data_IF_472978030627
#
_entry.id   IF_472978030627
#
_cell.length_a   1.000
_cell.length_b   1.000
_cell.length_c   1.000
_cell.angle_alpha   90.00
_cell.angle_beta   90.00
_cell.angle_gamma   90.00
#
_symmetry.space_group_name_H-M   'P 1'
#
loop_
_entity.id
_entity.type
_entity.pdbx_description
1 polymer ?
#
# COMPACT_ATOMS: atom_id res chain seq x y z
N UNK A 1 -12.12 11.24 13.14
CA UNK A 1 -12.38 12.83 13.03
C UNK A 1 -11.02 14.10 14.06
N UNK A 2 -11.12 13.61 15.19
CA UNK A 2 -10.49 14.01 15.90
C UNK A 2 -8.94 14.38 15.87
N UNK A 3 -8.65 13.32 15.50
CA UNK A 3 -6.95 12.75 14.73
C UNK A 3 -6.60 13.59 13.15
N UNK A 4 -8.11 13.60 12.54
CA UNK A 4 -7.48 14.59 11.28
C UNK A 4 -7.66 16.01 11.52
N UNK A 5 -8.51 16.39 12.82
CA UNK A 5 -8.67 17.46 13.07
C UNK A 5 -7.29 18.17 13.19
N UNK A 6 -6.91 17.69 14.26
CA UNK A 6 -4.89 18.10 15.00
C UNK A 6 -4.21 17.37 13.89
N UNK A 7 -4.13 16.40 13.35
CA UNK A 7 -3.00 16.22 12.20
C UNK A 7 -3.28 15.18 10.91
N UNK A 8 -3.91 16.03 9.93
CA UNK A 8 -4.48 15.27 8.75
C UNK A 8 -3.35 14.04 8.40
N UNK A 9 -2.00 14.81 8.20
CA UNK A 9 -0.68 13.83 7.72
C UNK A 9 -0.30 12.94 8.55
N UNK A 10 -0.90 12.28 9.66
CA UNK A 10 -0.79 11.78 10.46
C UNK A 10 -1.74 10.76 10.89
N UNK A 11 -2.97 11.04 10.57
CA UNK A 11 -4.24 9.92 10.03
C UNK A 11 -4.37 9.35 9.02
N UNK A 12 -3.53 9.78 8.22
CA UNK A 12 -3.32 9.13 6.97
C UNK A 12 -2.98 7.96 6.93
N UNK A 13 -1.95 7.36 7.83
CA UNK A 13 -1.04 6.74 8.48
C UNK A 13 -1.87 5.10 8.62
N UNK A 14 -2.87 5.47 9.41
CA UNK A 14 -3.66 4.77 10.15
C UNK A 14 -4.87 4.34 8.96
N UNK A 15 -5.17 5.11 8.09
CA UNK A 15 -6.26 4.81 6.91
C UNK A 15 -5.69 4.03 6.31
N UNK A 16 -4.71 4.29 5.66
CA UNK A 16 -3.49 2.86 4.64
C UNK A 16 -3.86 1.94 5.35
N UNK A 17 -2.99 1.78 6.69
CA UNK A 17 -2.83 0.32 7.71
C UNK A 17 -4.03 -0.18 7.63
N UNK A 18 -5.36 0.44 8.50
CA UNK A 18 -6.68 -0.15 8.32
C UNK A 18 -7.30 -0.87 7.35
N UNK A 19 -6.90 0.11 5.83
CA UNK A 19 -7.69 -0.21 4.87
C UNK A 19 -6.72 -1.50 4.36
N UNK A 20 -5.55 -1.97 4.45
CA UNK A 20 -4.82 -2.57 3.87
C UNK A 20 -5.05 -4.36 4.91
N UNK A 21 -5.50 -4.19 6.15
CA UNK A 21 -5.67 -5.09 7.22
C UNK A 21 -7.18 -5.60 6.44
N UNK A 22 -8.16 -4.97 6.30
CA UNK A 22 -9.83 -5.20 5.45
C UNK A 22 -8.72 -5.83 4.40
N UNK A 23 -7.97 -5.68 3.61
CA UNK A 23 -8.10 -6.29 2.56
C UNK A 23 -7.48 -7.50 2.71
N UNK A 24 -6.44 -7.85 3.50
CA UNK A 24 -6.05 -8.57 3.32
C UNK A 24 -6.82 -10.27 4.24
N UNK A 25 -7.36 -9.71 5.28
CA UNK A 25 -8.84 -10.33 5.86
C UNK A 25 -9.33 -11.16 5.13
N UNK A 26 -10.08 -10.17 4.75
CA UNK A 26 -11.08 -10.61 3.32
C UNK A 26 -10.72 -11.51 2.20
N UNK A 27 -9.23 -11.18 1.06
CA UNK A 27 -8.61 -11.63 0.46
C UNK A 27 -7.48 -12.52 0.42
N UNK A 28 -6.75 -12.67 1.56
CA UNK A 28 -5.55 -13.66 1.82
C UNK A 28 -5.70 -14.74 2.27
N UNK A 29 -4.61 -15.46 1.70
CA UNK A 29 -4.85 -16.80 2.50
C UNK A 29 -4.82 -17.21 3.78
N UNK A 30 -4.32 -17.99 4.58
CA UNK A 30 -4.05 -18.06 6.00
C UNK A 30 -3.09 -17.56 6.43
N UNK A 31 -1.72 -18.22 5.48
CA UNK A 31 -0.47 -18.31 6.14
C UNK A 31 -0.46 -16.27 6.00
N UNK A 32 -0.83 -15.81 4.52
CA UNK A 32 -0.38 -14.64 4.76
C UNK A 32 -1.02 -13.21 5.85
N UNK A 33 -2.60 -14.18 5.89
CA UNK A 33 -3.54 -13.47 7.27
C UNK A 33 -2.20 -13.87 8.88
N UNK A 34 -1.99 -15.21 8.54
CA UNK A 34 -1.43 -14.81 10.20
C UNK A 34 0.22 -14.48 10.62
N UNK A 35 0.76 -14.00 9.11
CA UNK A 35 1.74 -13.55 9.44
C UNK A 35 1.91 -11.67 9.55
N UNK A 36 1.03 -11.33 8.26
CA UNK A 36 0.77 -9.81 7.88
C UNK A 36 0.17 -9.03 9.22
N UNK A 37 -1.64 -9.75 9.12
CA UNK A 37 -2.37 -9.21 10.00
C UNK A 37 -2.38 -8.70 11.62
N UNK A 38 -1.76 -9.70 12.52
CA UNK A 38 -1.58 -9.31 13.84
C UNK A 38 -0.26 -8.46 13.89
N UNK A 39 0.94 -8.00 13.30
CA UNK A 39 1.60 -6.88 13.28
C UNK A 39 1.10 -5.64 12.53
N UNK A 40 0.23 -5.86 11.91
CA UNK A 40 -0.29 -4.34 10.79
C UNK A 40 -1.38 -3.83 12.23
N UNK A 41 -2.03 -4.90 13.12
CA UNK A 41 -3.04 -4.88 14.04
C UNK A 41 -2.07 -3.93 15.40
N UNK A 42 -1.04 -4.40 15.55
CA UNK A 42 0.07 -4.05 16.24
C UNK A 42 0.66 -2.68 16.03
N UNK A 43 0.70 -1.93 15.15
CA UNK A 43 1.56 -1.15 14.33
C UNK A 43 2.62 -0.65 14.70
N UNK A 44 3.53 -2.31 14.70
CA UNK A 44 4.54 -2.47 14.55
C UNK A 44 5.17 -2.58 13.20
N UNK A 45 4.42 -3.05 12.12
CA UNK A 45 4.50 -2.70 10.96
C UNK A 45 3.19 -1.64 10.77
N UNK A 46 3.82 -1.25 8.99
CA UNK A 46 2.45 -0.09 8.25
C UNK A 46 1.85 -0.51 7.03
N UNK A 47 1.30 -0.47 6.24
CA UNK A 47 0.85 -0.64 5.17
C UNK A 47 0.73 0.11 4.40
N UNK A 48 0.87 0.17 3.32
CA UNK A 48 0.58 1.04 1.97
C UNK A 48 -0.35 0.60 0.64
N UNK A 49 -0.77 1.71 -0.11
CA UNK A 49 -1.27 1.27 -1.34
C UNK A 49 -0.86 1.66 -2.71
N UNK A 50 -0.62 0.79 -3.55
CA UNK A 50 0.62 0.79 -4.53
C UNK A 50 -0.35 0.55 -6.00
N UNK A 51 -0.97 1.64 -6.45
CA UNK A 51 -1.89 1.42 -7.97
C UNK A 51 -0.75 2.19 -8.85
N UNK A 52 -0.79 3.62 -8.56
CA UNK A 52 -0.50 4.13 -9.71
C UNK A 52 0.66 3.95 -10.63
N UNK A 53 1.07 4.11 -11.73
CA UNK A 53 2.42 3.93 -12.40
C UNK A 53 2.91 5.59 -13.14
N UNK A 54 3.76 5.76 -13.52
CA UNK A 54 3.89 6.87 -14.27
C UNK A 54 3.80 7.50 -15.75
N UNK A 55 3.54 5.91 -15.99
CA UNK A 55 3.23 5.81 -17.65
C UNK A 55 1.55 5.66 -17.51
N UNK A 56 0.93 5.28 -16.70
CA UNK A 56 -0.47 4.65 -16.70
C UNK A 56 -1.28 5.94 -16.06
N UNK A 57 -1.10 6.29 -14.39
CA UNK A 57 -1.69 7.45 -13.79
C UNK A 57 -2.86 6.69 -13.35
N UNK A 58 -4.37 7.66 -13.94
CA UNK A 58 -5.79 7.31 -13.81
C UNK A 58 -5.88 5.37 -14.41
N UNK A 59 -5.48 5.12 -15.92
CA UNK A 59 -5.64 4.09 -16.17
C UNK A 59 -5.13 3.06 -15.66
N UNK A 60 -5.57 2.03 -14.77
CA UNK A 60 -5.39 0.87 -14.30
C UNK A 60 -5.09 -0.44 -14.68
N UNK A 61 -5.72 -0.21 -16.23
CA UNK A 61 -6.05 -1.33 -17.12
C UNK A 61 -4.21 -1.19 -18.25
N UNK A 62 -3.59 -0.05 -17.69
CA UNK A 62 -1.95 0.33 -18.46
C UNK A 62 -1.20 0.40 -17.12
N UNK A 63 -1.31 -0.70 -16.61
CA UNK A 63 -0.27 -0.83 -15.62
C UNK A 63 0.80 -1.85 -16.49
N UNK A 64 2.21 -1.76 -16.36
CA UNK A 64 3.33 -2.43 -16.42
C UNK A 64 4.10 -3.15 -15.73
N UNK A 65 3.95 -2.92 -13.91
CA UNK A 65 4.83 -3.64 -13.36
C UNK A 65 4.27 -5.13 -13.51
N UNK A 66 5.18 -5.63 -12.95
CA UNK A 66 5.37 -7.28 -13.50
C UNK A 66 5.56 -8.23 -12.00
N UNK A 67 4.63 -9.10 -12.08
CA UNK A 67 5.30 -9.82 -11.38
C UNK A 67 5.51 -11.52 -12.00
N UNK A 68 6.85 -12.68 -11.65
CA UNK A 68 7.05 -13.28 -12.19
C UNK A 68 7.15 -14.51 -11.05
N UNK A 69 6.41 -15.86 -10.97
CA UNK A 69 6.53 -16.50 -10.09
C UNK A 69 7.67 -17.36 -9.55
N UNK A 70 8.16 -17.74 -8.91
CA UNK A 70 9.64 -17.79 -8.41
C UNK A 70 9.31 -19.00 -7.98
N UNK A 71 10.67 -20.53 -7.92
CA UNK A 71 10.39 -21.62 -7.32
C UNK A 71 9.30 -22.16 -6.31
N UNK A 72 9.40 -21.59 -5.20
CA UNK A 72 9.05 -21.14 -3.85
C UNK A 72 7.60 -20.73 -3.55
N UNK A 73 6.96 -20.58 -4.75
CA UNK A 73 5.76 -20.03 -4.27
C UNK A 73 5.56 -18.39 -4.50
N UNK A 74 6.15 -17.77 -3.91
CA UNK A 74 6.50 -16.21 -3.99
C UNK A 74 7.01 -15.77 -5.50
N UNK A 75 6.64 -14.19 -5.82
CA UNK A 75 6.60 -13.49 -6.85
C UNK A 75 7.90 -13.09 -7.00
N UNK A 76 8.69 -12.13 -7.72
CA UNK A 76 9.44 -11.41 -7.61
C UNK A 76 8.53 -10.01 -8.97
N UNK A 77 8.28 -9.27 -7.99
CA UNK A 77 7.67 -7.52 -8.19
C UNK A 77 9.06 -6.74 -9.35
N UNK A 78 8.12 -6.49 -10.23
CA UNK A 78 10.04 -5.37 -10.91
C UNK A 78 8.96 -4.41 -11.76
N UNK A 79 9.13 -3.06 -10.92
CA UNK A 79 8.57 -1.69 -11.63
C UNK A 79 8.22 -0.82 -10.93
N UNK A 80 7.91 0.60 -11.09
CA UNK A 80 7.70 1.72 -10.16
C UNK A 80 5.93 1.93 -10.29
N UNK A 81 5.70 2.61 -8.68
CA UNK A 81 4.78 3.23 -8.43
C UNK A 81 5.13 4.54 -7.83
N UNK A 82 4.02 5.38 -8.23
CA UNK A 82 3.96 7.09 -8.11
C UNK A 82 3.11 7.13 -7.26
N UNK A 83 3.14 8.21 -6.45
CA UNK A 83 2.64 9.06 -5.16
C UNK A 83 1.80 7.84 -4.05
N UNK A 84 2.95 6.96 -3.61
CA UNK A 84 2.46 6.02 -2.24
C UNK A 84 2.54 7.00 -1.37
N UNK A 85 1.28 7.28 -0.58
CA UNK A 85 1.06 7.97 0.68
C UNK A 85 1.66 6.85 2.11
N UNK A 86 2.85 7.47 2.87
CA UNK A 86 3.57 6.80 3.72
C UNK A 86 4.26 5.60 3.33
N UNK A 87 5.36 5.39 1.83
CA UNK A 87 5.43 4.96 0.97
C UNK A 87 7.12 4.65 1.80
N UNK A 88 7.63 5.57 2.69
CA UNK A 88 8.90 5.48 3.34
C UNK A 88 8.52 5.97 4.59
N UNK A 89 9.06 5.83 5.88
CA UNK A 89 8.68 6.39 7.04
C UNK A 89 10.06 5.35 8.09
N UNK A 90 10.21 5.91 8.94
CA UNK A 90 11.20 4.79 10.08
C UNK A 90 10.26 4.69 11.63
N UNK A 91 8.56 5.24 11.25
CA UNK A 91 8.22 5.17 12.30
C UNK A 91 7.64 3.72 13.09
N UNK A 92 7.68 2.83 11.65
CA UNK A 92 7.54 1.22 11.85
C UNK A 92 8.73 0.32 11.46
N UNK A 93 8.60 -0.87 12.28
CA UNK A 93 10.07 -1.44 11.59
C UNK A 93 9.60 -2.33 10.28
N UNK A 94 8.98 -1.98 10.00
CA UNK A 94 8.52 -2.66 8.66
C UNK A 94 7.78 -2.17 7.46
N UNK A 95 7.76 -1.64 6.54
CA UNK A 95 6.32 -1.32 5.89
C UNK A 95 5.97 -2.17 4.58
N UNK A 96 4.52 -2.75 4.82
CA UNK A 96 4.32 -3.62 3.86
C UNK A 96 3.57 -2.93 2.40
N UNK A 97 3.79 -3.32 1.49
CA UNK A 97 3.06 -2.49 0.21
C UNK A 97 2.11 -3.48 -0.86
N UNK A 98 0.70 -2.89 -0.57
CA UNK A 98 -0.08 -4.19 -1.32
C UNK A 98 0.12 -3.58 -3.14
N UNK A 99 0.14 -4.16 -3.81
CA UNK A 99 1.15 -3.81 -5.21
C UNK A 99 0.54 -4.29 -6.32
N UNK A 100 -0.11 -3.62 -7.03
CA UNK A 100 -0.95 -4.35 -8.29
C UNK A 100 0.46 -4.24 -9.55
N UNK A 101 0.36 -5.57 -10.14
CA UNK A 101 1.04 -6.48 -10.86
C UNK A 101 0.47 -7.28 -12.18
N UNK A 102 1.58 -7.47 -12.83
CA UNK A 102 0.70 -8.03 -13.87
C UNK A 102 1.11 -9.65 -14.17
N UNK A 103 0.86 -10.78 -13.87
CA UNK A 103 1.53 -11.97 -14.41
C UNK A 103 2.03 -12.06 -16.22
N UNK A 104 2.77 -12.61 -16.28
CA UNK A 104 3.32 -12.98 -17.94
C UNK A 104 1.96 -12.95 -19.01
N UNK A 105 1.19 -14.30 -18.03
CA UNK A 105 0.16 -14.76 -18.96
C UNK A 105 -1.31 -14.33 -18.52
N UNK A 106 -1.25 -12.86 -18.27
CA UNK A 106 -2.30 -11.98 -17.60
C UNK A 106 -3.25 -11.10 -18.65
N UNK A 107 -4.35 -11.54 -19.39
CA UNK A 107 -5.03 -10.56 -20.28
C UNK A 107 -4.72 -9.56 -20.34
N UNK A 108 -4.48 -8.49 -21.08
CA UNK A 108 -4.75 -6.79 -21.35
C UNK A 108 -5.93 -6.46 -20.60
N UNK A 109 -5.75 -5.44 -20.23
CA UNK A 109 -6.46 -4.08 -19.28
C UNK A 109 -6.61 -4.62 -17.79
N UNK A 110 -7.71 -3.99 -17.29
CA UNK A 110 -7.53 -4.48 -15.81
C UNK A 110 -8.18 -5.55 -15.37
N UNK A 111 -9.04 -6.52 -16.03
CA UNK A 111 -8.83 -7.79 -15.56
C UNK A 111 -8.08 -8.57 -16.30
N UNK A 112 -6.10 -8.29 -15.82
CA UNK A 112 -5.08 -8.83 -15.98
C UNK A 112 -4.47 -8.21 -14.70
N UNK A 113 -4.75 -7.96 -13.81
CA UNK A 113 -4.43 -7.18 -12.74
C UNK A 113 -4.21 -7.89 -11.51
N UNK A 114 -3.36 -8.43 -11.29
CA UNK A 114 -2.95 -9.19 -9.63
C UNK A 114 -2.83 -8.47 -8.56
N UNK A 115 -3.15 -8.63 -7.14
CA UNK A 115 -2.47 -8.06 -5.78
C UNK A 115 -1.65 -8.86 -5.22
N UNK A 116 -0.60 -8.40 -5.00
CA UNK A 116 0.57 -8.59 -4.05
C UNK A 116 0.68 -7.71 -2.76
N UNK A 117 0.82 -8.34 -1.75
CA UNK A 117 2.24 -7.97 -0.55
C UNK A 117 3.84 -8.08 -0.86
N UNK A 118 4.00 -7.10 -0.62
CA UNK A 118 5.68 -6.96 -0.90
C UNK A 118 6.03 -6.07 0.46
N UNK A 119 6.09 -6.61 0.97
CA UNK A 119 7.42 -5.66 2.14
C UNK A 119 8.73 -5.09 2.01
N UNK A 120 8.78 -4.35 2.79
CA UNK A 120 10.11 -3.85 2.73
C UNK A 120 11.41 -4.51 2.96
N UNK A 121 11.02 -5.32 4.01
CA UNK A 121 12.16 -6.38 4.83
C UNK A 121 11.69 -7.68 4.57
N UNK A 122 12.31 -8.46 4.42
CA UNK A 122 11.90 -10.20 4.20
C UNK A 122 12.63 -10.72 5.34
N UNK A 123 12.49 -11.93 5.65
CA UNK A 123 13.00 -13.07 6.82
C UNK A 123 14.50 -12.85 6.22
N UNK A 124 15.26 -13.20 6.96
CA UNK A 124 16.85 -13.50 6.81
C UNK A 124 16.85 -15.65 7.01
N UNK A 125 17.91 -15.37 7.22
CA UNK A 125 17.94 -17.01 7.80
C UNK A 125 18.00 -17.79 9.23
N UNK A 126 17.59 -16.68 10.18
CA UNK A 126 17.42 -16.39 11.35
C UNK A 126 15.60 -16.18 11.49
N UNK A 127 14.92 -16.50 10.29
CA UNK A 127 13.52 -16.21 10.37
C UNK A 127 13.36 -14.41 11.10
N UNK A 128 13.96 -13.82 11.23
CA UNK A 128 14.06 -12.43 11.30
C UNK A 128 13.66 -11.62 10.67
N UNK A 129 12.39 -10.46 10.49
CA UNK A 129 12.44 -9.65 8.90
C UNK A 129 13.42 -8.37 9.11
N UNK A 130 14.67 -9.01 8.74
CA UNK A 130 15.85 -7.56 8.48
C UNK A 130 16.72 -7.65 7.19
N UNK A 131 15.92 -8.56 6.22
CA UNK A 131 16.86 -8.37 5.18
C UNK A 131 16.17 -7.50 3.85
N UNK A 132 16.79 -6.75 3.59
CA UNK A 132 16.42 -5.93 2.25
C UNK A 132 15.47 -6.21 0.97
N UNK A 133 14.08 -6.34 0.79
CA UNK A 133 13.86 -6.66 -0.25
C UNK A 133 13.82 -6.08 -1.38
N UNK A 134 14.89 -5.57 -1.78
CA UNK A 134 15.11 -4.45 -3.11
C UNK A 134 13.83 -3.55 -3.74
N UNK A 135 12.84 -3.46 -2.32
CA UNK A 135 12.37 -2.08 -2.28
C UNK A 135 12.85 -0.42 -2.02
N UNK A 136 12.71 0.48 -2.81
CA UNK A 136 13.04 1.61 -2.83
C UNK A 136 12.69 3.02 -2.73
N UNK A 137 12.32 3.92 -2.04
CA UNK A 137 11.91 5.32 -2.20
C UNK A 137 13.30 5.61 -3.26
N UNK A 138 12.65 6.31 -4.38
CA UNK A 138 13.64 6.35 -5.00
C UNK A 138 13.32 8.30 -5.07
N UNK A 139 12.34 8.79 -4.81
CA UNK A 139 11.78 9.90 -4.74
C UNK A 139 11.02 10.23 -3.58
N UNK A 140 10.89 11.64 -3.20
CA UNK A 140 9.56 11.80 -2.26
C UNK A 140 8.76 13.18 -3.18
N UNK A 141 7.55 12.93 -3.25
CA UNK A 141 7.29 14.31 -3.88
C UNK A 141 6.65 15.41 -2.85
N UNK A 142 6.90 16.90 -3.54
CA UNK A 142 6.64 17.60 -3.13
C UNK A 142 5.13 18.21 -3.42
N UNK A 143 4.54 18.57 -2.25
CA UNK A 143 3.32 18.52 -2.40
C UNK A 143 2.50 19.80 -1.74
N UNK A 144 1.48 20.35 -2.45
CA UNK A 144 0.98 21.64 -1.85
C UNK A 144 0.54 21.83 -0.23
N UNK A 145 0.12 20.37 0.52
CA UNK A 145 -0.37 20.37 1.90
C UNK A 145 -0.06 18.98 2.39
N UNK A 146 -0.39 18.16 3.48
CA UNK A 146 -0.02 17.19 4.41
C UNK A 146 1.50 16.82 4.08
N UNK A 147 2.32 17.94 4.32
CA UNK A 147 3.80 17.50 4.69
C UNK A 147 4.18 16.46 4.99
N UNK A 148 3.60 16.44 6.22
CA UNK A 148 4.02 15.28 7.02
C UNK A 148 4.03 14.21 6.50
N UNK A 149 2.95 13.44 5.40
CA UNK A 149 2.69 12.43 5.43
C UNK A 149 3.67 12.71 4.04
N UNK A 150 5.01 11.26 4.18
CA UNK A 150 5.91 11.29 3.17
C UNK A 150 5.27 10.60 1.70
N UNK A 151 5.13 10.70 0.72
CA UNK A 151 4.66 10.57 -0.71
C UNK A 151 5.34 9.92 -1.67
N UNK A 152 5.72 9.11 -1.50
CA UNK A 152 7.03 8.48 -2.20
C UNK A 152 6.84 7.91 -3.77
N UNK A 153 8.07 8.04 -4.43
CA UNK A 153 8.24 7.08 -5.55
C UNK A 153 8.66 5.89 -5.48
N UNK A 154 8.02 4.58 -5.28
CA UNK A 154 8.69 3.23 -4.80
C UNK A 154 9.30 2.48 -6.55
N UNK A 155 10.52 2.10 -5.97
CA UNK A 155 11.02 0.99 -7.03
C UNK A 155 11.06 0.03 -6.51
N UNK A 156 10.62 -1.33 -7.36
CA UNK A 156 10.45 -2.93 -7.19
C UNK A 156 11.82 -3.28 -8.36
N UNK A 157 12.60 -3.87 -7.45
CA UNK A 157 13.51 -4.82 -8.48
C UNK A 157 13.89 -6.16 -7.93
N UNK A 158 12.74 -6.89 -8.76
CA UNK A 158 12.57 -7.93 -8.09
C UNK A 158 12.34 -8.68 -6.99
N UNK A 159 11.62 -7.27 -6.30
CA UNK A 159 10.84 -7.75 -4.88
C UNK A 159 10.18 -8.96 -4.74
N UNK A 160 10.56 -9.49 -3.44
CA UNK A 160 9.90 -10.66 -3.05
C UNK A 160 8.56 -10.13 -2.63
N UNK A 161 7.59 -10.90 -3.14
CA UNK A 161 5.62 -10.89 -2.60
C UNK A 161 5.28 -12.34 -2.73
N UNK A 162 3.79 -12.17 -2.15
CA UNK A 162 2.96 -12.80 -2.14
C UNK A 162 1.51 -12.44 -2.75
N UNK A 163 0.83 -13.41 -3.69
CA UNK A 163 -0.51 -13.07 -3.98
C UNK A 163 -1.48 -13.16 -3.09
N UNK A 164 -2.22 -11.83 -2.84
CA UNK A 164 -3.48 -11.99 -2.36
C UNK A 164 -4.59 -11.90 -3.29
N UNK A 165 -4.95 -12.84 -2.81
CA UNK A 165 -6.57 -13.18 -3.17
C UNK A 165 -6.11 -14.42 -4.92
N UNK A 166 -7.20 -13.66 -5.96
CA UNK A 166 -6.65 -14.93 -6.94
C UNK A 166 -5.91 -13.89 -8.17
N UNK A 167 -5.50 -14.86 -8.69
CA UNK A 167 -5.10 -14.33 -10.25
C UNK A 167 -5.49 -13.91 -11.11
N UNK A 168 -5.20 -12.41 -11.38
CA UNK A 168 -6.29 -11.43 -12.46
C UNK A 168 -7.69 -10.81 -11.56
N UNK A 169 -7.49 -11.09 -10.54
CA UNK A 169 -8.48 -10.31 -9.81
C UNK A 169 -8.37 -9.64 -8.85
N UNK A 170 -6.94 -9.00 -8.83
CA UNK A 170 -6.41 -7.76 -7.59
C UNK A 170 -7.08 -6.41 -7.86
N UNK A 171 -7.62 -6.07 -8.70
CA UNK A 171 -8.27 -4.82 -8.54
C UNK A 171 -9.69 -4.93 -7.67
N UNK A 172 -10.53 -6.33 -7.85
CA UNK A 172 -11.27 -6.64 -6.77
C UNK A 172 -11.31 -6.65 -5.29
N UNK A 173 -9.97 -6.91 -4.75
CA UNK A 173 -8.92 -7.27 -3.56
C UNK A 173 -8.79 -5.64 -3.04
N UNK A 174 -8.10 -5.09 -4.27
CA UNK A 174 -7.95 -3.64 -3.76
C UNK A 174 -8.75 -2.80 -3.11
N UNK A 175 -10.48 -2.76 -4.03
CA UNK A 175 -11.25 -2.24 -3.97
C UNK A 175 -11.87 -1.89 -2.60
N UNK A 176 -11.45 -2.95 -1.87
CA UNK A 176 -11.57 -3.27 0.04
C UNK A 176 -10.79 -2.25 0.15
N UNK A 177 -10.00 -2.33 0.10
CA UNK A 177 -8.74 -1.07 0.87
C UNK A 177 -9.51 0.26 0.23
N UNK A 178 -9.90 0.27 -1.70
CA UNK A 178 -10.09 1.65 -1.46
C UNK A 178 -11.33 2.62 -1.34
N UNK A 179 -12.36 1.11 -0.86
CA UNK A 179 -13.51 1.83 -0.34
C UNK A 179 -13.47 2.22 1.29
N UNK A 180 -12.80 1.37 1.86
CA UNK A 180 -12.44 2.19 3.08
C UNK A 180 -11.47 3.54 2.97
N UNK A 181 -10.45 3.32 2.21
CA UNK A 181 -9.87 4.97 1.83
C UNK A 181 -10.78 6.29 1.69
N UNK A 182 -11.94 5.72 0.25
CA UNK A 182 -12.83 7.00 0.36
C UNK A 182 -13.92 7.49 1.39
N UNK A 183 -14.37 6.29 2.56
CA UNK A 183 -14.68 6.99 3.54
C UNK A 183 -14.55 7.66 4.43
N UNK A 184 -12.77 7.18 4.61
CA UNK A 184 -11.60 8.23 5.40
C UNK A 184 -12.05 9.45 4.53
N UNK A 185 -11.43 9.13 3.45
CA UNK A 185 -11.21 10.85 3.12
C UNK A 185 -12.46 11.82 3.09
N UNK A 186 -13.62 11.25 3.33
CA UNK A 186 -14.71 11.74 3.18
C UNK A 186 -14.92 12.30 5.23
N UNK A 187 -14.14 11.47 5.82
CA UNK A 187 -14.16 12.05 7.58
C UNK A 187 -12.93 12.96 7.64
N UNK A 188 -11.97 13.44 6.69
CA UNK A 188 -11.02 13.55 6.60
C UNK A 188 -11.43 15.41 6.36
N UNK A 189 -11.90 15.21 5.13
CA UNK A 189 -12.89 16.83 4.88
C UNK A 189 -13.65 17.39 5.66
N UNK A 190 -14.55 16.34 5.86
CA UNK A 190 -15.32 16.46 7.57
C UNK A 190 -14.76 17.16 8.55
N UNK A 191 -13.36 16.90 9.17
CA UNK A 191 -12.59 17.21 10.34
C UNK A 191 -11.75 18.77 9.70
N UNK A 192 -10.85 18.77 8.67
CA UNK A 192 -11.26 20.06 8.26
C UNK A 192 -12.04 21.04 7.97
N UNK A 193 -13.21 20.55 7.49
CA UNK A 193 -14.46 21.87 7.84
C UNK A 193 -14.84 22.12 9.21
N UNK A 194 -14.40 21.13 10.23
CA UNK A 194 -14.67 21.80 11.81
C UNK A 194 -13.67 22.20 12.54
N UNK A 195 -12.52 21.68 12.17
CA UNK A 195 -11.27 22.79 12.44
C UNK A 195 -11.04 24.22 11.62
N UNK A 196 -11.80 24.39 10.41
CA UNK A 196 -11.82 25.64 9.72
C UNK A 196 -13.10 26.38 10.79
N UNK A 197 -14.04 25.74 10.66
CA UNK A 197 -15.31 26.63 11.64
C UNK A 197 -14.84 27.42 12.68
N UNK A 198 -14.15 26.03 13.82
CA UNK A 198 -14.04 26.63 15.13
C UNK A 198 -12.66 27.37 15.18
N UNK A 199 -11.90 27.50 14.42
CA UNK A 199 -11.10 28.95 14.14
C UNK A 199 -11.72 30.43 13.77
N UNK A 200 -12.98 29.82 12.99
CA UNK A 200 -13.21 31.04 12.28
C UNK A 200 -14.70 32.10 13.11
N UNK A 201 -14.65 31.07 14.29
CA UNK A 201 -15.56 31.26 15.44
C UNK A 201 -14.70 32.33 16.84
N UNK A 202 -13.27 32.12 16.42
CA UNK A 202 -12.43 32.80 17.77
C UNK A 202 -11.93 34.27 17.34
#
# INVERSE_FOLDING_TARGET
EYFGSACLSFSLLFLMNQGQIDALENHANEQIKNIFVPTLNSGEWTGTMNLTEPQACSDVGALITKAEKNNDGSYAITGQKIYISWGEHDLSTNICHLVLARLPSSPKGSKGVSLFIVPKYIQNEKDEWLLENNVKAISLEKKMGMHGSPTAVIEYNRSKGWLVGEENAGLYAMFTMMNNARLGVGIEGLSQCDLATQKAME
#
